data_IF_671919315421
#
_entry.id   IF_671919315421
#
_cell.length_a   1.000
_cell.length_b   1.000
_cell.length_c   1.000
_cell.angle_alpha   90.00
_cell.angle_beta   90.00
_cell.angle_gamma   90.00
#
_symmetry.space_group_name_H-M   'P 1'
#
loop_
_entity.id
_entity.type
_entity.pdbx_description
1 polymer ?
#
# COMPACT_ATOMS: atom_id res chain seq x y z
N UNK A 1 -8.42 -45.39 -20.31
CA UNK A 1 -10.03 -44.77 -20.54
C UNK A 1 -9.81 -44.39 -18.99
N UNK A 2 -9.15 -43.45 -18.39
CA UNK A 2 -9.07 -43.07 -16.98
C UNK A 2 -9.68 -41.91 -16.62
N UNK A 3 -10.20 -41.31 -17.19
CA UNK A 3 -9.80 -39.40 -17.77
C UNK A 3 -11.36 -38.76 -17.16
N UNK A 4 -11.80 -39.38 -16.75
CA UNK A 4 -13.43 -38.51 -16.57
C UNK A 4 -13.89 -38.22 -14.80
N UNK A 5 -13.26 -39.19 -14.50
CA UNK A 5 -14.03 -39.02 -12.67
C UNK A 5 -13.86 -38.15 -11.92
N UNK A 6 -12.99 -36.61 -12.03
CA UNK A 6 -12.40 -35.49 -11.58
C UNK A 6 -13.10 -34.32 -11.42
N UNK A 7 -14.27 -34.09 -12.03
CA UNK A 7 -14.85 -32.93 -12.08
C UNK A 7 -16.69 -33.15 -11.23
N UNK A 8 -16.00 -33.59 -9.79
CA UNK A 8 -16.81 -33.02 -8.81
C UNK A 8 -17.56 -31.84 -8.86
N UNK A 9 -18.46 -31.58 -9.89
CA UNK A 9 -19.19 -30.28 -9.88
C UNK A 9 -19.44 -29.52 -8.84
N UNK A 10 -18.59 -28.14 -8.36
CA UNK A 10 -19.08 -27.62 -7.30
C UNK A 10 -20.16 -27.15 -7.70
N UNK A 11 -21.45 -27.46 -6.69
CA UNK A 11 -22.88 -26.99 -6.53
C UNK A 11 -22.81 -25.18 -6.45
N UNK A 12 -23.27 -24.49 -8.11
CA UNK A 12 -23.04 -23.14 -7.42
C UNK A 12 -23.69 -22.66 -6.19
N UNK A 13 -23.10 -21.44 -5.46
CA UNK A 13 -23.15 -20.91 -4.17
C UNK A 13 -24.87 -20.57 -4.18
N UNK A 14 -25.26 -20.16 -5.39
CA UNK A 14 -26.39 -19.59 -5.52
C UNK A 14 -27.35 -21.54 -5.03
N UNK A 15 -27.10 -22.60 -5.43
CA UNK A 15 -27.90 -23.85 -5.40
C UNK A 15 -27.72 -23.86 -4.11
N UNK A 16 -26.41 -23.72 -3.02
CA UNK A 16 -26.34 -24.24 -2.11
C UNK A 16 -26.98 -23.66 -0.75
N UNK A 17 -26.93 -21.93 -1.11
CA UNK A 17 -28.11 -21.21 -0.71
C UNK A 17 -29.40 -21.33 -0.50
N UNK A 18 -30.00 -22.09 -1.44
CA UNK A 18 -31.46 -22.13 -2.02
C UNK A 18 -31.60 -23.53 -1.24
N UNK A 19 -30.87 -24.50 -1.45
CA UNK A 19 -30.88 -25.95 -0.78
C UNK A 19 -30.90 -25.67 1.10
N UNK A 20 -30.22 -24.94 1.21
CA UNK A 20 -29.49 -24.51 2.66
C UNK A 20 -30.97 -23.63 3.08
N UNK A 21 -31.43 -22.73 2.59
CA UNK A 21 -32.84 -21.77 2.89
C UNK A 21 -33.97 -22.72 3.27
N UNK A 22 -34.42 -23.98 2.14
CA UNK A 22 -35.62 -24.59 1.92
C UNK A 22 -35.11 -26.04 3.26
N UNK A 23 -34.33 -26.16 3.17
CA UNK A 23 -34.22 -27.53 4.53
C UNK A 23 -34.08 -26.58 5.76
N UNK A 24 -33.39 -25.31 5.87
CA UNK A 24 -34.00 -24.88 7.53
C UNK A 24 -35.52 -24.38 7.54
N UNK A 25 -36.15 -24.16 6.73
CA UNK A 25 -37.66 -23.73 6.44
C UNK A 25 -38.22 -25.16 6.87
N UNK A 26 -37.66 -25.99 6.36
CA UNK A 26 -38.70 -27.27 6.68
C UNK A 26 -37.84 -27.71 8.39
N UNK A 27 -36.79 -27.81 8.44
CA UNK A 27 -36.04 -28.89 9.65
C UNK A 27 -36.74 -27.32 11.08
N UNK A 28 -37.11 -26.39 10.57
CA UNK A 28 -37.17 -25.37 11.83
C UNK A 28 -38.85 -24.69 11.78
N UNK A 29 -40.05 -25.37 11.51
CA UNK A 29 -40.84 -24.95 11.28
C UNK A 29 -41.62 -23.60 11.97
N UNK A 30 -40.80 -23.14 13.15
CA UNK A 30 -41.31 -22.79 14.01
C UNK A 30 -40.49 -21.14 14.40
N UNK A 31 -39.54 -21.00 13.24
CA UNK A 31 -38.57 -20.31 13.36
C UNK A 31 -39.04 -19.48 12.00
N UNK A 32 -38.89 -18.27 11.88
CA UNK A 32 -39.07 -17.47 10.55
C UNK A 32 -37.59 -16.78 9.94
N UNK A 33 -37.85 -16.72 8.62
CA UNK A 33 -36.78 -16.33 7.61
C UNK A 33 -35.50 -15.72 8.22
N UNK A 34 -36.22 -14.67 9.10
CA UNK A 34 -35.19 -13.71 9.76
C UNK A 34 -34.49 -14.48 10.56
N UNK A 35 -35.08 -15.28 11.52
CA UNK A 35 -34.80 -15.80 12.40
C UNK A 35 -33.46 -16.79 12.35
N UNK A 36 -33.79 -17.62 11.47
CA UNK A 36 -33.11 -18.23 10.41
C UNK A 36 -31.83 -17.99 9.69
N UNK A 37 -32.16 -16.55 9.24
CA UNK A 37 -30.80 -15.84 8.66
C UNK A 37 -29.84 -15.13 9.99
N UNK A 38 -30.73 -14.96 11.21
CA UNK A 38 -29.64 -14.40 12.48
C UNK A 38 -29.20 -15.74 12.92
N UNK A 39 -29.64 -16.78 13.43
CA UNK A 39 -29.33 -18.11 13.75
C UNK A 39 -27.59 -18.54 13.01
N UNK A 40 -27.70 -18.55 11.29
CA UNK A 40 -27.05 -18.78 10.72
C UNK A 40 -25.81 -17.27 10.55
N UNK A 41 -26.13 -16.34 11.42
CA UNK A 41 -24.97 -15.37 11.56
C UNK A 41 -24.88 -15.24 9.23
N UNK A 42 -25.63 -15.34 8.91
CA UNK A 42 -25.27 -14.56 7.59
C UNK A 42 -25.90 -13.15 7.04
N UNK A 43 -26.26 -12.68 8.21
CA UNK A 43 -26.33 -11.32 8.57
C UNK A 43 -24.99 -10.87 8.99
N UNK A 44 -24.13 -11.61 8.70
CA UNK A 44 -22.71 -10.79 9.47
C UNK A 44 -22.16 -9.74 9.03
N UNK A 45 -22.18 -8.61 10.12
CA UNK A 45 -21.28 -7.50 10.07
C UNK A 45 -19.56 -8.38 9.50
N UNK A 46 -19.48 -8.09 8.22
CA UNK A 46 -18.26 -8.89 7.43
C UNK A 46 -17.11 -8.18 8.01
N UNK A 47 -16.74 -7.54 9.05
CA UNK A 47 -15.85 -7.36 9.43
C UNK A 47 -15.02 -8.35 10.22
N UNK A 48 -16.48 -9.34 10.87
CA UNK A 48 -15.87 -10.25 11.45
C UNK A 48 -15.17 -11.62 10.83
N UNK A 49 -15.15 -11.72 9.22
CA UNK A 49 -14.72 -12.80 9.12
C UNK A 49 -13.32 -12.48 8.85
N UNK A 50 -12.47 -13.88 9.27
CA UNK A 50 -11.08 -13.97 9.27
C UNK A 50 -10.58 -13.45 7.87
N UNK A 51 -10.80 -13.42 7.16
CA UNK A 51 -10.97 -13.00 5.05
C UNK A 51 -10.12 -11.45 5.75
N UNK A 52 -11.70 -10.77 5.96
CA UNK A 52 -11.77 -9.14 6.32
C UNK A 52 -10.28 -8.92 7.38
N UNK A 53 -10.24 -9.76 8.06
CA UNK A 53 -9.43 -9.01 9.43
C UNK A 53 -7.71 -9.53 8.62
N UNK A 54 -7.59 -10.36 7.56
CA UNK A 54 -6.29 -10.57 7.36
C UNK A 54 -6.13 -9.74 6.28
N UNK A 55 -7.00 -9.32 5.52
CA UNK A 55 -7.02 -8.40 4.49
C UNK A 55 -6.78 -6.90 5.24
N UNK A 56 -7.56 -6.40 6.12
CA UNK A 56 -7.04 -5.39 7.15
C UNK A 56 -6.15 -4.87 7.79
N UNK A 57 -5.36 -6.11 8.11
CA UNK A 57 -3.97 -6.17 8.80
C UNK A 57 -2.83 -6.09 7.89
N UNK A 58 -2.95 -6.72 6.38
CA UNK A 58 -2.17 -6.50 5.27
C UNK A 58 -2.05 -5.39 5.09
N UNK A 59 -3.10 -4.63 4.29
CA UNK A 59 -3.57 -3.15 3.94
C UNK A 59 -2.63 -1.99 5.42
N UNK A 60 -2.62 -2.47 6.59
CA UNK A 60 -2.28 -1.95 7.41
C UNK A 60 -0.41 -1.76 7.86
N UNK A 61 -0.31 -3.17 7.16
CA UNK A 61 1.69 -3.38 7.64
C UNK A 61 2.15 -2.92 6.18
N UNK A 62 1.06 -2.87 4.56
CA UNK A 62 1.75 -2.38 3.32
C UNK A 62 1.67 -0.47 3.41
N UNK A 63 0.39 -0.19 3.93
CA UNK A 63 0.66 0.81 4.55
C UNK A 63 2.11 2.11 5.36
N UNK A 64 1.90 1.37 6.59
CA UNK A 64 2.96 1.81 6.85
C UNK A 64 4.62 1.64 6.43
N UNK A 65 4.29 0.20 5.53
CA UNK A 65 5.75 0.30 5.20
C UNK A 65 5.73 1.61 4.06
N UNK A 66 5.18 1.93 2.96
CA UNK A 66 5.13 2.76 1.94
C UNK A 66 4.92 4.18 2.74
N UNK A 67 4.29 4.48 3.90
CA UNK A 67 4.36 5.59 4.31
C UNK A 67 5.67 5.29 5.17
N UNK A 68 6.38 4.91 5.80
CA UNK A 68 7.65 5.08 6.21
C UNK A 68 8.42 5.71 5.39
N UNK A 69 8.45 5.08 4.36
CA UNK A 69 9.45 5.09 2.79
C UNK A 69 9.41 6.24 2.23
N UNK A 70 7.92 6.91 1.93
CA UNK A 70 7.59 8.31 1.77
C UNK A 70 8.04 9.25 2.53
N UNK A 71 8.00 9.40 3.93
CA UNK A 71 7.92 9.64 4.82
C UNK A 71 9.49 9.93 4.97
N UNK A 72 10.57 9.10 5.36
CA UNK A 72 11.99 9.09 4.69
C UNK A 72 12.45 10.25 3.80
N UNK A 73 12.36 9.88 2.19
CA UNK A 73 12.20 10.22 1.78
C UNK A 73 11.80 11.97 1.75
N UNK A 74 10.94 12.26 1.56
CA UNK A 74 10.45 13.71 1.74
C UNK A 74 11.23 14.37 3.11
N UNK A 75 11.61 14.00 4.28
CA UNK A 75 12.36 14.47 5.72
C UNK A 75 13.89 14.68 4.87
N UNK A 76 14.34 13.86 3.96
CA UNK A 76 15.46 13.65 3.80
C UNK A 76 15.61 14.94 2.70
N UNK A 77 15.14 15.15 1.72
CA UNK A 77 14.80 16.05 0.69
C UNK A 77 14.81 17.34 1.66
N UNK A 78 13.62 17.45 2.53
CA UNK A 78 13.29 19.12 3.26
C UNK A 78 14.76 19.31 4.15
N UNK A 79 15.26 18.25 4.67
CA UNK A 79 16.23 18.32 5.04
C UNK A 79 17.75 18.88 4.57
N UNK A 80 17.87 18.64 3.26
CA UNK A 80 18.83 19.04 2.55
C UNK A 80 18.53 20.02 2.27
N UNK A 81 17.51 20.63 1.30
CA UNK A 81 16.79 21.80 0.93
C UNK A 81 17.00 22.99 2.19
N UNK A 82 16.74 22.53 3.16
CA UNK A 82 16.90 23.44 4.24
C UNK A 82 18.78 23.41 4.15
N UNK A 83 18.99 22.73 4.59
CA UNK A 83 21.24 22.76 4.77
C UNK A 83 21.50 23.77 3.24
N UNK A 84 21.13 23.58 2.39
CA UNK A 84 21.99 23.89 1.34
C UNK A 84 21.39 25.52 0.78
N UNK A 85 19.87 25.92 1.26
CA UNK A 85 19.53 26.96 1.64
C UNK A 85 20.26 28.29 2.70
N UNK A 86 20.70 27.76 3.87
CA UNK A 86 21.29 28.09 4.72
C UNK A 86 23.15 28.47 4.59
N UNK A 87 23.20 27.60 3.63
CA UNK A 87 25.03 27.51 3.06
C UNK A 87 25.13 28.34 1.90
N UNK A 88 24.14 29.09 0.88
CA UNK A 88 24.14 29.18 -0.38
C UNK A 88 23.42 30.79 -0.59
N UNK A 89 22.49 30.82 1.09
CA UNK A 89 21.73 32.24 0.87
C UNK A 89 20.06 32.04 0.37
N UNK A 90 20.48 31.41 -0.64
CA UNK A 90 19.29 31.48 -1.66
C UNK A 90 19.89 30.50 -3.17
N UNK A 91 18.74 29.17 -3.25
CA UNK A 91 18.71 28.18 -4.27
C UNK A 91 17.91 28.76 -5.19
N UNK A 92 18.00 28.54 -6.68
CA UNK A 92 17.52 29.25 -7.50
C UNK A 92 16.33 27.63 -7.99
N UNK A 93 14.55 28.41 -7.73
CA UNK A 93 14.09 27.23 -8.35
C UNK A 93 14.81 26.06 -9.27
N UNK A 94 15.32 26.33 -9.93
CA UNK A 94 15.62 25.29 -10.77
C UNK A 94 16.42 24.02 -10.24
N UNK A 95 16.96 24.35 -9.43
CA UNK A 95 17.72 23.62 -8.53
C UNK A 95 17.34 22.65 -7.26
N UNK A 96 16.21 23.66 -7.15
CA UNK A 96 15.17 23.07 -6.39
C UNK A 96 14.07 21.78 -6.91
N UNK A 97 13.86 22.12 -8.05
CA UNK A 97 13.11 21.27 -8.69
C UNK A 97 13.88 19.93 -9.14
N UNK A 98 14.76 20.23 -9.33
CA UNK A 98 16.05 18.54 -9.26
C UNK A 98 16.22 17.82 -8.37
N UNK A 99 16.27 18.59 -7.18
CA UNK A 99 16.12 18.24 -5.97
C UNK A 99 14.98 17.29 -5.77
N UNK A 100 13.92 18.06 -5.55
CA UNK A 100 12.74 17.08 -5.98
C UNK A 100 12.55 16.30 -6.00
N UNK A 101 13.20 15.62 -7.58
CA UNK A 101 13.00 14.35 -8.09
C UNK A 101 13.78 13.65 -8.07
N UNK A 102 14.97 13.70 -7.24
CA UNK A 102 15.65 12.66 -6.64
C UNK A 102 15.54 11.55 -6.25
N UNK A 103 15.68 10.35 -6.40
CA UNK A 103 15.52 9.14 -5.86
C UNK A 103 16.17 9.58 -4.15
N UNK A 104 15.76 8.28 -3.43
CA UNK A 104 16.15 8.20 -2.03
C UNK A 104 17.73 8.18 -1.62
N UNK A 105 18.19 6.68 -2.61
CA UNK A 105 19.68 6.87 -2.96
C UNK A 105 20.19 8.14 -3.22
N UNK A 106 19.86 8.71 -4.24
CA UNK A 106 20.46 10.17 -4.75
C UNK A 106 20.38 11.23 -3.56
N UNK A 107 19.28 10.96 -2.99
CA UNK A 107 19.21 11.92 -1.71
C UNK A 107 20.42 11.90 -0.90
N UNK A 108 20.70 10.55 -0.55
CA UNK A 108 21.68 10.24 0.77
C UNK A 108 22.84 10.38 0.02
N UNK A 109 23.56 9.77 -1.02
CA UNK A 109 24.68 10.52 -1.93
C UNK A 109 24.81 12.04 -1.98
N UNK A 110 23.63 12.52 -1.87
CA UNK A 110 24.13 14.10 -1.93
C UNK A 110 24.09 14.75 -0.46
N UNK A 111 23.58 14.02 0.39
CA UNK A 111 23.95 14.25 1.86
C UNK A 111 25.10 13.87 2.57
N UNK A 112 25.88 13.01 1.81
CA UNK A 112 27.27 12.74 1.90
C UNK A 112 28.21 13.86 1.82
N UNK A 113 27.77 14.68 0.01
CA UNK A 113 29.01 15.25 0.24
C UNK A 113 28.70 16.86 0.18
N UNK A 114 27.58 17.05 0.30
CA UNK A 114 26.69 18.32 0.29
C UNK A 114 27.36 19.39 1.67
N UNK A 115 27.80 19.20 2.53
CA UNK A 115 28.51 20.01 3.29
C UNK A 115 30.61 20.32 2.64
N UNK A 116 30.72 19.82 1.65
CA UNK A 116 32.27 19.48 0.80
C UNK A 116 32.18 20.34 -0.06
N UNK A 117 30.74 20.85 -0.73
CA UNK A 117 30.51 21.52 -1.65
C UNK A 117 30.84 23.32 -1.09
N UNK A 118 31.71 24.06 -1.73
CA UNK A 118 32.22 25.50 -2.12
C UNK A 118 31.69 26.46 -2.32
N UNK A 119 30.95 26.09 -3.90
CA UNK A 119 30.15 27.21 -4.41
C UNK A 119 28.85 26.22 -4.93
N UNK A 120 27.76 26.73 -5.61
CA UNK A 120 26.38 26.40 -6.18
C UNK A 120 27.00 25.21 -7.31
N UNK A 121 28.22 26.20 -8.57
CA UNK A 121 28.49 25.35 -8.84
C UNK A 121 28.78 23.87 -8.88
N UNK A 122 29.60 23.12 -7.90
CA UNK A 122 30.18 21.82 -7.25
C UNK A 122 28.43 21.46 -7.43
N UNK A 123 27.20 22.10 -6.69
CA UNK A 123 26.04 21.78 -6.20
C UNK A 123 25.43 20.91 -8.19
N UNK A 124 25.58 21.96 -8.65
CA UNK A 124 25.05 22.01 -10.32
C UNK A 124 25.64 20.89 -10.89
N UNK A 125 27.23 20.99 -10.99
CA UNK A 125 28.17 19.58 -11.53
C UNK A 125 27.48 18.16 -11.02
N UNK A 126 27.43 17.93 -9.64
CA UNK A 126 27.33 17.02 -8.89
C UNK A 126 25.82 16.53 -9.36
N UNK A 127 24.64 17.24 -9.54
CA UNK A 127 23.44 16.79 -9.80
C UNK A 127 23.32 17.09 -11.66
N UNK A 128 23.94 17.45 -12.01
CA UNK A 128 24.28 16.84 -13.50
C UNK A 128 24.50 15.73 -13.94
N UNK A 129 25.54 15.18 -13.14
CA UNK A 129 26.32 13.78 -13.35
C UNK A 129 25.11 12.38 -12.59
N UNK A 130 24.42 13.34 -11.50
CA UNK A 130 23.64 12.09 -11.27
C UNK A 130 22.59 11.67 -11.87
N UNK A 131 21.95 12.61 -12.46
CA UNK A 131 20.85 12.82 -13.58
C UNK A 131 21.10 12.20 -14.60
N UNK A 132 22.55 11.53 -15.33
CA UNK A 132 22.55 10.75 -16.50
C UNK A 132 22.58 9.36 -16.01
N UNK A 133 23.16 9.12 -15.13
CA UNK A 133 23.29 7.41 -14.46
C UNK A 133 21.32 6.21 -14.72
N UNK A 134 20.88 7.15 -15.37
CA UNK A 134 19.70 6.66 -15.93
C UNK A 134 19.69 5.67 -17.35
#
# INVERSE_FOLDING_TARGET
MLSQAQQASQLPLAVIMELIETTMVYKFPQLSRQEIIQMLELATDSKQTRVYQEGLEEGRQQGLQEGLQDGRQQGERSLILRLLTRKFDRINPEVRSQIELLSLEQLEALAEVLLDFSSLEDLTNWLQDNYRSF
#
